data_IF_041079343325
#
_entry.id   IF_041079343325
#
_cell.length_a   1.000
_cell.length_b   1.000
_cell.length_c   1.000
_cell.angle_alpha   90.00
_cell.angle_beta   90.00
_cell.angle_gamma   90.00
#
_symmetry.space_group_name_H-M   'P 1'
#
loop_
_entity.id
_entity.type
_entity.pdbx_description
1 polymer ?
#
# COMPACT_ATOMS: atom_id res chain seq x y z
N UNK A 1 36.64 -36.36 -29.76
CA UNK A 1 34.85 -36.94 -29.56
C UNK A 1 35.15 -37.85 -28.94
N UNK A 2 34.55 -37.95 -27.44
CA UNK A 2 33.29 -37.95 -27.63
C UNK A 2 32.95 -37.50 -26.34
N UNK A 3 31.80 -36.69 -26.42
CA UNK A 3 31.27 -36.20 -24.85
C UNK A 3 30.73 -37.12 -23.94
N UNK A 4 30.55 -37.21 -22.30
CA UNK A 4 28.87 -37.31 -21.95
C UNK A 4 29.75 -36.35 -20.18
N UNK A 5 28.79 -35.44 -19.71
CA UNK A 5 28.89 -34.81 -18.68
C UNK A 5 27.48 -35.89 -17.59
N UNK A 6 28.16 -35.99 -16.22
CA UNK A 6 27.16 -36.16 -15.06
C UNK A 6 26.03 -36.06 -15.35
N UNK A 7 24.58 -37.20 -14.71
CA UNK A 7 23.58 -36.63 -14.67
C UNK A 7 23.11 -36.01 -13.40
N UNK A 8 22.39 -35.36 -13.57
CA UNK A 8 21.45 -34.12 -12.61
C UNK A 8 20.94 -34.89 -11.62
N UNK A 9 21.39 -33.86 -10.16
CA UNK A 9 20.56 -34.07 -8.83
C UNK A 9 20.06 -32.67 -8.88
N UNK A 10 19.20 -32.56 -8.86
CA UNK A 10 18.20 -31.39 -7.95
C UNK A 10 18.01 -31.65 -6.72
N UNK A 11 19.03 -30.70 -5.69
CA UNK A 11 18.57 -30.97 -4.41
C UNK A 11 18.36 -29.47 -3.58
N UNK A 12 16.92 -29.36 -3.91
CA UNK A 12 15.88 -28.12 -3.30
C UNK A 12 17.07 -27.96 -1.95
N UNK A 13 17.14 -26.75 -1.67
CA UNK A 13 17.05 -25.91 -0.67
C UNK A 13 15.95 -26.39 0.55
N UNK A 14 17.06 -26.76 1.77
CA UNK A 14 15.61 -26.65 2.84
C UNK A 14 14.55 -25.72 3.15
N UNK A 15 13.67 -26.17 2.49
CA UNK A 15 12.14 -25.63 2.95
C UNK A 15 12.30 -25.00 4.39
N UNK A 16 12.31 -23.49 4.88
CA UNK A 16 12.23 -23.41 6.46
C UNK A 16 10.80 -23.50 6.49
N UNK A 17 10.40 -24.50 7.44
CA UNK A 17 8.89 -24.51 7.86
C UNK A 17 7.97 -23.54 8.63
N UNK A 18 8.73 -22.50 8.79
CA UNK A 18 8.23 -21.18 9.56
C UNK A 18 8.59 -19.77 8.88
N UNK A 19 8.94 -20.31 7.71
CA UNK A 19 8.40 -18.74 6.45
C UNK A 19 7.09 -18.33 6.29
N UNK A 20 6.12 -19.18 6.70
CA UNK A 20 4.69 -18.92 6.06
C UNK A 20 4.04 -18.49 7.38
N UNK A 21 4.31 -18.46 8.94
CA UNK A 21 4.22 -18.41 10.34
C UNK A 21 4.77 -16.91 10.64
N UNK A 22 6.08 -16.70 10.36
CA UNK A 22 6.22 -15.07 10.10
C UNK A 22 5.72 -14.04 8.92
N UNK A 23 4.81 -15.08 7.71
CA UNK A 23 4.27 -13.49 7.07
C UNK A 23 2.48 -13.11 7.17
N UNK A 24 2.32 -14.39 8.31
CA UNK A 24 1.02 -13.77 8.55
C UNK A 24 0.52 -12.07 9.29
N UNK A 25 1.71 -11.65 9.96
CA UNK A 25 2.05 -10.56 10.28
C UNK A 25 2.01 -9.59 9.60
N UNK A 26 2.35 -9.34 8.06
CA UNK A 26 2.49 -8.47 7.37
C UNK A 26 1.05 -8.63 6.18
N UNK A 27 0.48 -9.95 6.43
CA UNK A 27 -1.02 -9.90 5.53
C UNK A 27 -2.08 -9.07 5.95
N UNK A 28 -2.41 -8.13 5.42
CA UNK A 28 -3.88 -7.42 5.12
C UNK A 28 -4.59 -8.58 6.01
N UNK A 29 -5.60 -7.99 7.03
CA UNK A 29 -7.07 -8.73 7.45
C UNK A 29 -7.87 -8.94 6.16
N UNK A 30 -8.53 -10.33 5.92
CA UNK A 30 -9.32 -10.26 5.56
C UNK A 30 -10.28 -9.74 5.19
N UNK A 31 -10.20 -8.78 3.66
CA UNK A 31 -11.27 -8.17 2.86
C UNK A 31 -12.87 -8.88 2.21
N UNK A 32 -14.03 -8.64 2.68
CA UNK A 32 -15.37 -8.93 2.44
C UNK A 32 -15.85 -8.28 1.22
N UNK A 33 -16.22 -9.06 0.29
CA UNK A 33 -16.56 -8.30 -0.97
C UNK A 33 -17.24 -7.34 -1.08
N UNK A 34 -18.34 -7.12 0.20
CA UNK A 34 -18.77 -5.17 0.45
C UNK A 34 -17.70 -4.01 0.86
N UNK A 35 -16.87 -4.87 1.22
CA UNK A 35 -16.00 -3.77 2.15
C UNK A 35 -14.89 -3.51 0.82
N UNK A 36 -14.68 -4.46 0.42
CA UNK A 36 -13.65 -3.71 -0.85
C UNK A 36 -14.93 -2.78 -2.17
N UNK A 37 -15.54 -3.27 -2.40
CA UNK A 37 -16.62 -2.32 -2.76
C UNK A 37 -16.62 -0.98 -2.02
N UNK A 38 -16.85 -1.07 -0.81
CA UNK A 38 -16.81 0.32 -0.58
C UNK A 38 -15.67 1.17 -0.63
N UNK A 39 -14.19 0.53 -0.61
CA UNK A 39 -13.10 1.02 -0.86
C UNK A 39 -12.70 1.45 -2.46
N UNK A 40 -13.15 0.45 -3.66
CA UNK A 40 -13.29 0.54 -4.78
C UNK A 40 -14.09 2.16 -5.30
N UNK A 41 -15.36 2.31 -4.58
CA UNK A 41 -16.34 3.20 -4.59
C UNK A 41 -15.47 5.09 -4.24
N UNK A 42 -14.57 4.56 -3.16
CA UNK A 42 -14.06 5.81 -2.37
C UNK A 42 -12.91 6.52 -3.06
N UNK A 43 -11.87 5.32 -3.64
CA UNK A 43 -10.92 5.44 -4.79
C UNK A 43 -11.82 6.15 -6.19
N UNK A 44 -12.66 6.23 -6.49
CA UNK A 44 -13.73 6.06 -8.09
C UNK A 44 -13.66 8.13 -7.02
N UNK A 45 -14.20 8.09 -6.29
CA UNK A 45 -14.79 9.95 -5.94
C UNK A 45 -13.54 10.46 -5.76
N UNK A 46 -11.97 9.64 -4.85
CA UNK A 46 -10.98 10.99 -4.81
C UNK A 46 -10.30 10.71 -6.07
N UNK A 47 -10.16 9.60 -7.12
CA UNK A 47 -9.16 9.75 -8.58
C UNK A 47 -8.96 10.90 -9.35
N UNK A 48 -10.44 11.99 -9.09
CA UNK A 48 -10.01 12.76 -10.17
C UNK A 48 -9.31 14.23 -9.47
N UNK A 49 -9.15 14.48 -7.77
CA UNK A 49 -8.29 14.88 -7.24
C UNK A 49 -6.75 14.29 -7.40
N UNK A 50 -6.86 13.46 -7.00
CA UNK A 50 -5.44 12.75 -7.51
C UNK A 50 -4.39 12.50 -8.34
N UNK A 51 -5.43 13.11 -9.74
CA UNK A 51 -5.22 13.26 -11.17
C UNK A 51 -4.45 14.96 -11.18
N UNK A 52 -5.51 15.80 -10.53
CA UNK A 52 -5.05 17.03 -10.06
C UNK A 52 -3.31 17.12 -9.86
N UNK A 53 -3.39 16.53 -8.48
CA UNK A 53 -2.26 16.72 -7.65
C UNK A 53 -0.85 15.77 -8.62
N UNK A 54 -1.47 15.17 -9.41
CA UNK A 54 -0.13 14.41 -10.45
C UNK A 54 0.08 15.38 -11.63
N UNK A 55 -1.20 15.80 -12.38
CA UNK A 55 -0.68 17.27 -12.89
C UNK A 55 0.06 18.32 -13.07
N UNK A 56 -0.17 19.00 -11.56
CA UNK A 56 -0.07 19.86 -10.64
C UNK A 56 1.34 19.75 -10.16
N UNK A 57 2.11 18.46 -10.02
CA UNK A 57 3.34 18.13 -9.71
C UNK A 57 3.14 18.34 -8.31
N UNK A 58 2.13 18.72 -7.55
CA UNK A 58 2.39 18.67 -6.08
C UNK A 58 1.95 17.41 -5.40
N UNK A 59 3.10 17.03 -4.71
CA UNK A 59 3.26 15.69 -4.05
C UNK A 59 3.89 15.60 -2.36
N UNK A 60 3.68 17.31 -2.14
CA UNK A 60 4.13 17.46 -0.71
C UNK A 60 2.76 17.13 0.09
N UNK A 61 3.23 16.66 1.31
CA UNK A 61 1.69 15.79 2.49
C UNK A 61 1.06 17.08 2.87
N UNK A 62 1.14 18.18 2.88
CA UNK A 62 -0.16 19.64 2.88
C UNK A 62 -0.86 19.42 1.59
N UNK A 63 -0.47 19.02 0.39
CA UNK A 63 -1.40 19.02 -0.53
C UNK A 63 -1.96 17.84 -0.62
N UNK A 64 -1.19 16.96 -0.41
CA UNK A 64 -2.32 15.44 -0.12
C UNK A 64 -3.50 15.80 1.12
N UNK A 65 -3.45 15.93 2.12
CA UNK A 65 -3.82 16.49 2.98
C UNK A 65 -5.05 17.31 2.99
N UNK A 66 -4.64 18.20 1.97
CA UNK A 66 -5.56 19.73 1.62
C UNK A 66 -6.65 18.93 0.26
N UNK A 67 -6.16 18.12 -0.57
CA UNK A 67 -6.78 17.21 -1.23
C UNK A 67 -7.85 16.41 -0.79
N UNK A 68 -7.71 15.57 0.26
CA UNK A 68 -8.29 14.76 1.01
C UNK A 68 -9.48 15.46 2.07
N UNK A 69 -9.43 16.17 2.41
CA UNK A 69 -9.94 17.16 3.75
C UNK A 69 -11.16 17.29 3.21
N UNK A 70 -11.78 17.43 1.82
CA UNK A 70 -12.95 17.49 1.22
C UNK A 70 -13.98 16.35 1.45
N UNK A 71 -13.19 15.16 1.87
CA UNK A 71 -14.44 13.76 1.72
C UNK A 71 -13.70 13.30 3.19
N UNK A 72 -13.48 14.36 3.92
CA UNK A 72 -12.97 13.64 5.43
C UNK A 72 -12.19 12.83 5.44
N UNK A 73 -11.62 12.30 4.88
CA UNK A 73 -10.46 11.61 4.47
C UNK A 73 -8.66 11.67 5.15
N UNK A 74 -9.24 12.38 6.18
CA UNK A 74 -7.99 13.10 7.57
C UNK A 74 -7.26 12.25 7.79
N UNK A 75 -6.74 12.80 9.17
CA UNK A 75 -6.26 12.56 10.79
C UNK A 75 -7.22 11.40 11.25
N UNK A 76 -8.25 11.80 11.16
CA UNK A 76 -9.68 10.62 11.98
C UNK A 76 -9.73 9.40 11.06
N UNK A 77 -8.80 9.44 9.94
CA UNK A 77 -8.91 8.40 9.37
C UNK A 77 -7.55 7.66 9.46
N UNK A 78 -6.79 8.07 10.17
CA UNK A 78 -5.20 7.26 9.77
C UNK A 78 -4.81 7.69 8.89
N UNK A 79 -5.06 8.83 8.29
CA UNK A 79 -4.11 9.20 6.68
C UNK A 79 -2.56 9.48 7.24
N UNK A 80 -1.95 8.25 6.78
CA UNK A 80 -0.71 8.34 6.65
C UNK A 80 0.02 8.80 5.60
N UNK A 81 0.97 9.87 5.70
CA UNK A 81 1.54 10.47 4.15
C UNK A 81 2.83 10.29 3.93
N UNK A 82 3.74 9.65 2.98
CA UNK A 82 5.04 9.67 2.62
C UNK A 82 4.98 9.91 1.49
N UNK A 83 6.16 11.08 1.89
CA UNK A 83 6.58 11.78 0.60
C UNK A 83 8.26 11.35 0.68
N UNK A 84 8.64 10.93 -0.06
CA UNK A 84 10.23 10.40 -0.43
C UNK A 84 10.84 11.65 -0.58
N UNK A 85 12.36 12.01 -0.83
CA UNK A 85 13.40 12.68 -0.80
C UNK A 85 14.25 12.42 -2.24
N UNK A 86 14.07 13.29 -3.66
CA UNK A 86 13.32 14.40 -3.32
C UNK A 86 11.78 14.74 -3.79
N UNK A 87 11.01 15.16 -2.35
CA UNK A 87 9.65 15.38 -1.76
C UNK A 87 8.42 16.00 -3.54
N UNK A 88 9.41 15.64 -4.80
CA UNK A 88 8.40 16.16 -5.72
C UNK A 88 8.72 15.05 -6.94
N UNK A 89 9.03 13.76 -6.63
CA UNK A 89 8.87 12.06 -7.85
C UNK A 89 8.07 11.57 -6.96
N UNK A 90 7.94 11.74 -5.74
CA UNK A 90 6.75 10.30 -5.09
C UNK A 90 5.87 11.22 -4.29
N UNK A 91 4.54 10.61 -4.31
CA UNK A 91 3.71 10.66 -2.95
C UNK A 91 2.90 9.22 -2.60
N UNK A 92 3.05 9.00 -1.30
CA UNK A 92 2.08 8.04 -0.93
C UNK A 92 1.46 8.22 0.16
N UNK A 93 0.08 7.63 0.07
CA UNK A 93 -0.56 7.66 1.17
C UNK A 93 -1.84 6.60 1.64
N UNK A 94 -2.07 6.24 2.37
CA UNK A 94 -3.07 5.46 2.89
C UNK A 94 -3.93 6.07 4.03
N UNK A 95 -5.33 5.94 3.97
CA UNK A 95 -6.68 5.61 4.98
C UNK A 95 -7.39 5.32 5.17
N UNK A 96 -7.95 4.68 6.24
CA UNK A 96 -8.75 3.95 6.58
C UNK A 96 -10.27 4.65 6.27
N UNK A 97 -11.27 4.24 5.33
CA UNK A 97 -12.67 4.41 5.19
C UNK A 97 -13.66 4.31 6.22
N UNK A 98 -12.93 3.44 7.36
CA UNK A 98 -14.30 2.57 8.07
C UNK A 98 -15.11 1.27 7.61
N UNK A 99 -14.29 1.09 5.86
CA UNK A 99 -14.40 -0.61 5.96
C UNK A 99 -13.36 -1.39 5.22
N UNK A 100 -12.78 -0.08 4.78
CA UNK A 100 -11.15 -0.84 4.23
C UNK A 100 -10.34 0.06 3.95
N UNK A 101 -9.09 -0.15 3.59
CA UNK A 101 -7.82 0.77 3.73
C UNK A 101 -7.92 0.90 2.21
N UNK A 102 -7.71 2.11 2.10
CA UNK A 102 -7.45 2.64 0.53
C UNK A 102 -6.29 3.36 0.58
N UNK A 103 -5.09 3.30 -0.29
CA UNK A 103 -3.74 3.64 -0.63
C UNK A 103 -3.69 4.09 -1.94
N UNK A 104 -2.88 5.47 -2.42
CA UNK A 104 -2.30 5.48 -3.37
C UNK A 104 -0.96 6.04 -3.56
N UNK A 105 0.01 5.70 -4.44
CA UNK A 105 1.13 6.34 -5.04
C UNK A 105 0.45 7.08 -6.27
N UNK A 106 1.44 8.57 -5.75
CA UNK A 106 1.68 9.16 -7.46
C UNK A 106 2.62 9.42 -7.53
N UNK A 107 2.68 9.43 -8.92
CA UNK A 107 4.26 9.84 -9.82
C UNK A 107 4.08 10.89 -10.86
N UNK A 108 4.71 11.78 -11.02
CA UNK A 108 4.97 12.38 -12.56
C UNK A 108 3.81 11.55 -13.71
N UNK A 109 4.50 10.24 -13.69
CA UNK A 109 3.99 9.24 -14.75
C UNK A 109 2.12 9.06 -14.58
N UNK A 110 2.14 8.33 -13.36
CA UNK A 110 0.73 7.18 -12.62
C UNK A 110 0.20 8.03 -11.22
N UNK A 111 -1.02 7.50 -11.59
CA UNK A 111 -1.86 7.19 -10.06
C UNK A 111 -1.67 5.60 -9.80
N UNK A 112 -1.78 5.43 -9.07
CA UNK A 112 -2.20 3.99 -8.48
C UNK A 112 -2.72 3.77 -7.46
N UNK A 113 -3.68 3.21 -6.78
CA UNK A 113 -4.50 2.85 -6.36
C UNK A 113 -4.82 1.69 -5.86
N UNK A 114 -4.89 1.10 -3.99
CA UNK A 114 -4.76 -0.07 -3.98
C UNK A 114 -6.42 -0.03 -2.67
N UNK A 115 -7.20 -1.14 -2.71
CA UNK A 115 -7.86 -1.57 -1.16
C UNK A 115 -7.41 -2.87 -0.93
N UNK A 116 -7.25 -2.57 0.39
CA UNK A 116 -7.16 -3.94 0.89
C UNK A 116 -7.72 -3.69 2.50
N UNK A 117 -7.56 -4.99 3.31
CA UNK A 117 -7.94 -5.14 4.63
C UNK A 117 -7.09 -4.30 5.72
N UNK A 118 -7.72 -3.65 6.97
CA UNK A 118 -6.71 -3.36 8.00
C UNK A 118 -5.46 -4.65 8.33
N UNK A 119 -4.32 -3.91 8.48
CA UNK A 119 -3.14 -4.70 8.80
C UNK A 119 -3.78 -5.93 10.14
N UNK A 120 -3.10 -6.68 10.55
CA UNK A 120 -4.01 -7.42 11.88
C UNK A 120 -2.71 -6.98 12.88
N UNK A 121 -1.72 -6.52 12.66
CA UNK A 121 -0.41 -5.79 13.33
C UNK A 121 -0.31 -4.13 12.89
N UNK A 122 -1.20 -3.51 12.90
CA UNK A 122 -0.39 -2.24 11.96
C UNK A 122 0.25 -1.49 12.87
N UNK A 123 1.23 -0.81 11.95
CA UNK A 123 2.30 0.95 12.90
C UNK A 123 1.50 1.51 13.42
N UNK A 124 1.78 1.97 14.57
CA UNK A 124 1.38 3.43 15.18
C UNK A 124 0.80 4.16 14.54
N UNK A 125 1.42 4.45 13.35
CA UNK A 125 0.88 5.66 12.08
C UNK A 125 -0.72 5.20 11.99
N UNK A 126 -1.31 4.17 11.84
CA UNK A 126 -2.91 3.64 11.66
C UNK A 126 -3.05 2.15 11.07
N UNK A 127 -4.09 1.71 11.12
CA UNK A 127 -4.53 0.66 10.73
C UNK A 127 -4.04 0.19 9.30
N UNK A 128 -4.00 0.96 8.17
CA UNK A 128 -3.52 0.86 6.92
C UNK A 128 -2.17 0.90 6.88
N UNK A 129 -1.39 0.72 7.41
CA UNK A 129 0.47 1.26 7.39
C UNK A 129 0.66 -0.46 7.83
N UNK A 130 1.60 -0.97 7.17
CA UNK A 130 2.12 -2.01 7.86
C UNK A 130 2.98 -1.90 8.39
N UNK A 131 3.01 -2.36 9.69
CA UNK A 131 4.23 -2.42 10.89
C UNK A 131 5.14 -3.03 10.45
N UNK A 132 6.59 -2.30 10.18
CA UNK A 132 7.77 -2.75 9.38
C UNK A 132 8.85 -3.40 10.41
N UNK A 133 8.39 -3.70 12.17
CA UNK A 133 9.22 -3.92 13.10
C UNK A 133 10.84 -3.59 12.86
N UNK A 134 11.04 -2.98 14.22
CA UNK A 134 12.76 -2.84 14.23
C UNK A 134 13.42 -3.87 14.63
N UNK A 135 14.16 -4.33 13.40
CA UNK A 135 15.03 -5.60 13.89
C UNK A 135 15.64 -5.45 14.82
#
# INVERSE_FOLDING_TARGET
MSVSPVPDDGGAAPENPHYDENHAYRMSGQLTADNRAAGEATVRLIRPALEKLRKAKRFGEKDVRDALSRWGCGDDNGLAVASDAPQYERVWFSFHNGKSCVSAEITPERVTTEVYGAYAEPDPAGPCVENRGGH
#
